data_IF_703074394054
#
_entry.id   IF_703074394054
#
_cell.length_a   1.000
_cell.length_b   1.000
_cell.length_c   1.000
_cell.angle_alpha   90.00
_cell.angle_beta   90.00
_cell.angle_gamma   90.00
#
_symmetry.space_group_name_H-M   'P 1'
#
loop_
_entity.id
_entity.type
_entity.pdbx_description
1 polymer ?
#
# COMPACT_ATOMS: atom_id res chain seq x y z
N UNK A 1 14.20 26.35 -16.30
CA UNK A 1 13.46 26.50 -14.93
C UNK A 1 12.55 26.05 -15.21
N UNK A 2 12.24 24.99 -14.61
CA UNK A 2 11.20 23.78 -15.23
C UNK A 2 11.05 22.55 -14.07
N UNK A 3 10.15 23.51 -13.29
CA UNK A 3 9.14 22.78 -11.78
C UNK A 3 7.47 23.41 -12.45
N UNK A 4 6.96 22.59 -12.95
CA UNK A 4 5.93 22.11 -13.82
C UNK A 4 5.91 20.95 -14.36
N UNK A 5 5.30 20.09 -12.75
CA UNK A 5 4.38 18.58 -13.29
C UNK A 5 4.52 18.13 -11.62
N UNK A 6 4.07 18.19 -11.11
CA UNK A 6 2.98 16.90 -9.91
C UNK A 6 3.59 15.20 -10.77
N UNK A 7 3.71 15.01 -9.41
CA UNK A 7 4.37 13.54 -9.11
C UNK A 7 4.07 12.65 -10.49
N UNK A 8 5.12 12.24 -11.27
CA UNK A 8 4.70 11.26 -11.90
C UNK A 8 4.13 9.87 -11.27
N UNK A 9 2.67 9.78 -11.86
CA UNK A 9 2.49 8.14 -11.58
C UNK A 9 3.45 7.21 -11.95
N UNK A 10 4.72 6.77 -11.27
CA UNK A 10 5.07 5.77 -11.97
C UNK A 10 4.55 4.64 -12.04
N UNK A 11 4.18 3.87 -12.84
CA UNK A 11 3.48 2.21 -13.04
C UNK A 11 4.83 1.24 -12.10
N UNK A 12 5.15 1.52 -10.72
CA UNK A 12 6.51 0.74 -10.28
C UNK A 12 5.02 -0.53 -9.78
N UNK A 13 5.78 -1.72 -10.14
CA UNK A 13 5.52 -2.94 -9.30
C UNK A 13 6.44 -2.85 -8.11
N UNK A 14 5.99 -1.69 -6.99
CA UNK A 14 6.69 -1.68 -5.58
C UNK A 14 6.33 -3.13 -4.97
N UNK A 15 7.41 -3.73 -4.23
CA UNK A 15 7.39 -4.64 -3.23
C UNK A 15 6.85 -3.54 -2.08
N UNK A 16 5.97 -3.58 -1.64
CA UNK A 16 5.43 -3.32 -0.16
C UNK A 16 5.60 -4.60 0.61
N UNK A 17 5.58 -4.42 2.38
CA UNK A 17 5.62 -5.31 3.27
C UNK A 17 4.68 -4.85 3.83
N UNK A 18 3.29 -5.18 4.19
CA UNK A 18 1.76 -5.48 5.10
C UNK A 18 2.92 -5.93 6.15
N UNK A 19 3.18 -5.10 7.59
CA UNK A 19 3.46 -5.24 9.04
C UNK A 19 2.10 -5.49 9.83
N UNK A 20 1.76 -6.49 10.93
CA UNK A 20 1.08 -5.98 11.27
C UNK A 20 1.36 -7.20 12.83
N UNK A 21 0.32 -7.35 13.66
CA UNK A 21 0.59 -7.82 15.03
C UNK A 21 0.67 -9.18 14.83
N UNK A 22 0.10 -9.47 13.62
CA UNK A 22 0.21 -11.24 13.50
C UNK A 22 1.08 -12.03 12.45
N UNK A 23 1.78 -10.89 11.87
CA UNK A 23 2.59 -11.53 11.12
C UNK A 23 3.33 -10.11 9.64
N UNK A 24 4.14 -10.08 8.82
CA UNK A 24 4.68 -9.31 7.82
C UNK A 24 4.21 -10.24 6.66
N UNK A 25 3.84 -9.62 5.51
CA UNK A 25 2.70 -10.20 4.18
C UNK A 25 3.43 -9.18 3.54
N UNK A 26 4.54 -10.32 1.89
CA UNK A 26 4.51 -9.03 1.14
C UNK A 26 3.67 -9.19 -0.01
N UNK A 27 3.19 -7.77 -0.23
CA UNK A 27 2.21 -7.26 -0.90
C UNK A 27 3.38 -6.24 -2.54
N UNK A 28 2.24 -6.43 -3.43
CA UNK A 28 2.82 -5.64 -4.96
C UNK A 28 1.90 -4.01 -4.42
N UNK A 29 2.32 -3.02 -4.18
CA UNK A 29 1.64 -1.47 -4.46
C UNK A 29 1.50 -1.60 -6.18
N UNK A 30 0.37 -1.57 -6.12
CA UNK A 30 -0.47 -1.00 -7.90
C UNK A 30 -0.31 0.20 -7.87
N UNK A 31 -0.94 1.24 -7.24
CA UNK A 31 -1.15 2.49 -7.30
C UNK A 31 -0.96 2.78 -5.86
N UNK A 32 0.07 4.44 -5.64
CA UNK A 32 0.28 4.97 -4.40
C UNK A 32 -0.27 6.42 -4.83
N UNK A 33 -1.05 6.77 -3.55
CA UNK A 33 -1.20 8.84 -3.93
C UNK A 33 -0.94 9.32 -1.90
N UNK A 34 -1.21 10.76 -2.35
CA UNK A 34 -1.33 10.94 -1.03
C UNK A 34 -2.15 10.78 -0.22
N UNK A 35 -3.55 10.30 -0.17
CA UNK A 35 -4.59 9.74 0.15
C UNK A 35 -4.55 8.23 0.59
N UNK A 36 -3.93 7.41 -0.19
CA UNK A 36 -4.10 5.87 0.08
C UNK A 36 -2.93 5.30 -1.22
N UNK A 37 -3.11 4.19 -0.67
CA UNK A 37 -2.57 3.04 -1.91
C UNK A 37 -3.75 2.19 -2.35
N UNK A 38 -3.78 1.38 -3.86
CA UNK A 38 -3.93 -0.15 -4.08
C UNK A 38 -2.90 -1.36 -3.79
N UNK A 39 -2.70 -2.11 -2.94
CA UNK A 39 -2.49 -3.24 -2.72
C UNK A 39 -2.68 -4.60 -3.55
N UNK A 40 -1.80 -5.25 -3.91
CA UNK A 40 -2.49 -6.84 -4.40
C UNK A 40 -1.54 -7.50 -3.53
N UNK A 41 -2.56 -8.66 -2.90
CA UNK A 41 -1.96 -9.43 -2.38
C UNK A 41 -2.03 -10.54 -2.74
N UNK A 42 -0.82 -11.83 -2.16
CA UNK A 42 -1.36 -13.67 -2.41
C UNK A 42 -2.55 -13.44 -1.62
N UNK A 43 -2.75 -13.57 -0.71
CA UNK A 43 -4.01 -13.61 0.01
C UNK A 43 -4.50 -12.63 1.26
N UNK A 44 -5.59 -11.73 1.21
CA UNK A 44 -6.14 -10.87 2.39
C UNK A 44 -6.61 -11.55 3.34
N UNK A 45 -6.53 -13.24 3.68
CA UNK A 45 -6.73 -13.48 4.73
C UNK A 45 -6.09 -13.59 5.42
N UNK A 46 -6.05 -12.69 6.81
CA UNK A 46 -5.49 -12.64 7.94
C UNK A 46 -4.72 -11.06 8.39
N UNK A 47 -5.00 -10.38 7.07
CA UNK A 47 -4.67 -9.15 7.36
C UNK A 47 -5.80 -8.24 8.08
N UNK A 48 -5.54 -7.18 9.06
CA UNK A 48 -6.56 -6.31 9.87
C UNK A 48 -6.67 -5.29 9.23
N UNK A 49 -7.24 -4.60 9.64
CA UNK A 49 -8.35 -3.43 8.92
C UNK A 49 -7.32 -2.15 9.36
N UNK A 50 -6.33 -1.73 10.18
CA UNK A 50 -5.32 -1.11 10.41
C UNK A 50 -4.10 -2.49 10.56
N UNK A 51 -2.86 -1.19 9.58
CA UNK A 51 -1.57 -1.88 9.56
C UNK A 51 -0.80 -0.76 8.89
N UNK A 52 0.91 -1.28 8.95
CA UNK A 52 1.63 -0.80 8.94
C UNK A 52 1.62 -0.85 7.51
N UNK A 53 1.96 -0.14 6.32
CA UNK A 53 2.90 -0.53 4.86
C UNK A 53 4.28 0.20 5.31
N UNK A 54 5.22 -1.04 4.81
CA UNK A 54 6.61 -0.64 4.57
C UNK A 54 6.42 -0.24 2.81
N UNK A 55 7.07 1.04 2.73
CA UNK A 55 6.52 1.55 1.11
C UNK A 55 8.13 2.49 1.17
N UNK A 56 9.09 1.70 0.30
CA UNK A 56 10.30 2.59 -0.31
C UNK A 56 11.02 2.39 0.98
N UNK A 57 10.82 1.59 1.91
CA UNK A 57 11.54 1.23 3.82
C UNK A 57 11.24 2.83 4.19
N UNK A 58 9.77 2.77 3.89
CA UNK A 58 9.31 4.08 4.76
C UNK A 58 8.19 3.45 5.67
N UNK A 59 7.75 3.49 6.91
CA UNK A 59 6.56 2.51 6.99
C UNK A 59 5.33 3.80 7.40
N UNK A 60 4.54 3.05 6.61
CA UNK A 60 3.03 4.30 6.40
C UNK A 60 1.98 3.50 7.27
N UNK A 61 1.49 4.13 8.42
CA UNK A 61 0.48 4.00 9.33
C UNK A 61 -1.08 3.73 7.99
N UNK A 62 -1.81 2.87 7.90
CA UNK A 62 -2.78 2.90 6.90
C UNK A 62 -4.09 1.58 7.28
N UNK A 63 -4.87 2.20 6.91
CA UNK A 63 -6.24 1.30 7.23
C UNK A 63 -6.69 1.08 5.50
N UNK A 64 -7.55 -0.25 5.98
CA UNK A 64 -8.01 -1.00 4.54
C UNK A 64 -9.55 -0.20 4.20
N UNK A 65 -9.95 0.04 3.41
CA UNK A 65 -10.89 1.08 3.02
C UNK A 65 -12.14 -0.41 2.09
N UNK A 66 -11.44 -0.98 1.47
CA UNK A 66 -11.99 -1.92 0.41
C UNK A 66 -10.95 -3.10 0.45
N UNK A 67 -11.66 -4.54 0.32
CA UNK A 67 -11.21 -5.61 0.06
C UNK A 67 -11.53 -6.69 -1.36
N UNK A 68 -10.68 -6.76 -2.08
CA UNK A 68 -11.92 -7.56 -3.19
C UNK A 68 -10.59 -8.67 -3.99
N UNK A 69 -11.15 -9.65 -3.44
CA UNK A 69 -9.77 -11.06 -4.20
C UNK A 69 -8.70 -10.92 -3.17
N UNK A 70 -7.88 -10.67 -4.16
CA UNK A 70 -6.44 -10.60 -4.34
C UNK A 70 -5.77 -8.86 -3.92
N UNK A 71 -7.01 -8.00 -3.64
CA UNK A 71 -6.84 -6.63 -3.54
C UNK A 71 -7.13 -6.21 -2.22
N UNK A 72 -6.18 -5.05 -1.74
CA UNK A 72 -6.63 -4.22 -1.02
C UNK A 72 -6.57 -3.02 -1.11
N UNK A 73 -7.51 -1.90 -1.03
CA UNK A 73 -7.58 -0.15 -1.25
C UNK A 73 -7.19 0.09 0.36
N UNK A 74 -6.07 0.67 0.64
CA UNK A 74 -5.97 1.20 1.95
C UNK A 74 -6.19 2.51 1.80
N UNK A 75 -6.08 3.70 3.20
CA UNK A 75 -6.37 5.09 3.00
C UNK A 75 -5.32 5.36 4.01
N UNK A 76 -4.31 6.33 3.82
CA UNK A 76 -3.20 6.74 4.83
C UNK A 76 -4.00 7.69 6.02
N UNK A 77 -3.37 7.49 6.86
CA UNK A 77 -3.81 8.36 8.15
C UNK A 77 -2.58 9.77 8.42
#
# INVERSE_FOLDING_TARGET
MDEKRTSPRHRVLKAGTIEFHGGAIDCMIRNLSAAGAALDVTSPVGIPAHFTLFADGSPHHCHVIWRKEKRIGVAFD
#
